data_IF_833902653996
#
_entry.id   IF_833902653996
#
_cell.length_a   1.000
_cell.length_b   1.000
_cell.length_c   1.000
_cell.angle_alpha   90.00
_cell.angle_beta   90.00
_cell.angle_gamma   90.00
#
_symmetry.space_group_name_H-M   'P 1'
#
loop_
_entity.id
_entity.type
_entity.pdbx_description
1 polymer ?
#
# COMPACT_ATOMS: atom_id res chain seq x y z
N UNK A 1 5.22 11.62 -15.39
CA UNK A 1 6.89 11.79 -15.16
C UNK A 1 7.36 10.86 -13.65
N UNK A 2 8.92 11.09 -14.10
CA UNK A 2 9.52 10.42 -12.73
C UNK A 2 9.60 11.47 -12.08
N UNK A 3 9.18 11.29 -10.39
CA UNK A 3 9.46 12.41 -9.62
C UNK A 3 10.52 11.85 -8.68
N UNK A 4 11.68 12.74 -8.50
CA UNK A 4 12.73 12.08 -7.38
C UNK A 4 12.38 13.23 -6.05
N UNK A 5 12.51 12.33 -4.80
CA UNK A 5 12.02 13.12 -3.42
C UNK A 5 12.59 12.59 -2.19
N UNK A 6 13.05 13.13 -1.28
CA UNK A 6 14.20 13.20 -0.26
C UNK A 6 13.33 12.33 1.06
N UNK A 7 14.28 11.42 1.72
CA UNK A 7 13.22 11.05 2.35
C UNK A 7 12.22 11.53 3.05
N UNK A 8 12.31 12.60 4.11
CA UNK A 8 11.17 13.55 4.55
C UNK A 8 10.09 13.91 3.86
N UNK A 9 10.24 13.81 3.01
CA UNK A 9 9.20 14.30 1.39
C UNK A 9 8.33 13.18 1.23
N UNK A 10 9.09 12.18 1.10
CA UNK A 10 8.20 10.85 0.51
C UNK A 10 7.55 10.38 1.78
N UNK A 11 8.31 10.44 2.81
CA UNK A 11 7.93 9.86 4.32
C UNK A 11 6.43 10.32 4.16
N UNK A 12 6.14 11.53 4.47
CA UNK A 12 4.72 12.07 4.08
C UNK A 12 3.84 11.76 2.98
N UNK A 13 4.05 11.79 1.84
CA UNK A 13 3.68 10.52 1.11
C UNK A 13 3.37 9.22 1.24
N UNK A 14 4.26 8.46 1.86
CA UNK A 14 4.21 7.09 2.40
C UNK A 14 2.82 7.12 3.45
N UNK A 15 2.73 7.95 4.40
CA UNK A 15 2.30 7.66 5.54
C UNK A 15 0.72 7.93 4.76
N UNK A 16 0.41 8.93 3.94
CA UNK A 16 -0.94 9.37 3.14
C UNK A 16 -1.13 8.44 2.60
N UNK A 17 -0.31 7.44 1.60
CA UNK A 17 -0.92 6.25 1.09
C UNK A 17 -1.04 5.46 2.14
N UNK A 18 -0.47 4.91 3.32
CA UNK A 18 -0.62 3.83 4.34
C UNK A 18 -1.73 4.49 4.94
N UNK A 19 -2.46 5.74 4.85
CA UNK A 19 -3.79 6.03 6.30
C UNK A 19 -4.87 5.76 5.21
N UNK A 20 -5.02 5.96 3.44
CA UNK A 20 -5.80 5.48 2.62
C UNK A 20 -6.18 4.13 2.78
N UNK A 21 -5.51 3.10 3.34
CA UNK A 21 -5.10 1.60 3.22
C UNK A 21 -5.52 1.12 4.34
N UNK A 22 -5.19 2.10 5.61
CA UNK A 22 -6.29 1.65 6.93
C UNK A 22 -7.29 2.24 7.41
N UNK A 23 -8.08 2.86 6.60
CA UNK A 23 -9.32 3.65 6.65
C UNK A 23 -10.33 2.54 5.80
N UNK A 24 -9.73 2.38 4.52
CA UNK A 24 -10.28 0.93 3.90
C UNK A 24 -10.42 -0.29 5.04
N UNK A 25 -8.91 -1.17 5.67
CA UNK A 25 -8.80 -1.68 5.94
C UNK A 25 -10.08 -1.85 7.69
N UNK A 26 -10.75 -0.45 8.26
CA UNK A 26 -10.90 -0.32 9.16
C UNK A 26 -12.57 -0.50 8.72
N UNK A 27 -12.97 -0.51 7.75
CA UNK A 27 -14.38 -0.52 7.01
C UNK A 27 -14.59 -1.87 6.61
N UNK A 28 -13.70 -2.52 6.93
CA UNK A 28 -13.73 -4.35 5.82
C UNK A 28 -13.92 -5.48 6.99
N UNK A 29 -13.05 -4.81 8.22
CA UNK A 29 -12.55 -5.83 9.46
C UNK A 29 -12.97 -6.70 9.71
N UNK A 30 -14.58 -6.73 9.81
CA UNK A 30 -15.93 -8.12 9.98
C UNK A 30 -15.10 -9.13 9.19
N UNK A 31 -15.17 -8.84 8.19
CA UNK A 31 -14.31 -9.64 7.05
C UNK A 31 -13.45 -10.57 7.32
N UNK A 32 -12.92 -10.23 8.26
CA UNK A 32 -11.41 -11.16 8.74
C UNK A 32 -9.80 -10.77 7.41
N UNK A 33 -10.39 -10.02 6.96
CA UNK A 33 -9.34 -9.93 5.81
C UNK A 33 -9.48 -8.38 5.47
N UNK A 34 -7.69 -7.92 5.29
CA UNK A 34 -7.24 -6.99 5.26
C UNK A 34 -6.09 -6.70 3.48
N UNK A 35 -6.41 -5.44 3.72
CA UNK A 35 -5.20 -4.73 2.37
C UNK A 35 -3.74 -4.75 3.09
N UNK A 36 -2.87 -5.47 2.54
CA UNK A 36 -1.36 -4.83 3.55
C UNK A 36 -1.21 -3.62 2.46
N UNK A 37 -0.98 -2.60 3.76
CA UNK A 37 -0.57 -1.23 3.61
C UNK A 37 0.50 -1.17 2.94
N UNK A 38 1.82 -1.73 2.92
CA UNK A 38 2.82 -2.08 1.98
C UNK A 38 3.76 -3.16 2.42
N UNK A 39 4.11 -3.10 0.78
CA UNK A 39 5.29 -4.43 0.75
C UNK A 39 6.57 -4.03 0.38
N UNK A 40 7.67 -4.15 1.23
CA UNK A 40 9.36 -4.05 0.65
C UNK A 40 10.02 -5.34 0.00
N UNK A 41 10.56 -4.76 -1.02
CA UNK A 41 11.56 -6.05 -1.97
C UNK A 41 12.79 -5.37 -2.19
N UNK A 42 13.64 -6.21 -2.10
CA UNK A 42 15.19 -5.82 -2.04
C UNK A 42 15.71 -6.88 -3.22
N UNK A 43 16.04 -5.83 -4.45
CA UNK A 43 16.65 -6.85 -5.57
C UNK A 43 17.81 -5.38 -5.77
N UNK A 44 19.05 -6.53 -5.82
CA UNK A 44 20.63 -5.42 -7.32
C UNK A 44 20.35 -4.47 -6.07
N UNK A 45 20.45 -4.29 -5.29
CA UNK A 45 20.78 -3.11 -4.47
C UNK A 45 20.16 -1.44 -4.08
N UNK A 46 18.56 -1.95 -4.47
CA UNK A 46 17.26 -1.40 -4.70
C UNK A 46 16.31 -1.44 -4.00
N UNK A 47 15.62 -0.81 -3.16
CA UNK A 47 14.82 -0.83 -2.47
C UNK A 47 13.29 -0.67 -2.97
N UNK A 48 12.54 -1.80 -3.73
CA UNK A 48 10.48 -1.50 -4.49
C UNK A 48 9.95 -1.46 -2.93
N UNK A 49 8.84 -0.08 -2.96
CA UNK A 49 7.62 -0.26 -2.69
C UNK A 49 6.17 -0.40 -3.09
N UNK A 50 5.77 -1.48 -2.80
CA UNK A 50 4.15 -1.94 -3.12
C UNK A 50 3.28 -1.44 -1.71
N UNK A 51 1.97 -0.35 -2.33
CA UNK A 51 1.08 -0.04 -1.31
C UNK A 51 -0.14 -0.74 -1.74
N UNK A 52 -0.68 -1.13 -0.65
CA UNK A 52 -2.19 -1.66 -1.33
C UNK A 52 -2.42 -2.90 -2.35
N UNK A 53 -0.97 -3.45 -2.27
CA UNK A 53 -1.15 -4.57 -3.32
C UNK A 53 -1.86 -6.22 -3.13
N UNK A 54 -1.41 -6.43 -1.80
CA UNK A 54 -2.14 -8.00 -1.86
C UNK A 54 -2.49 -8.08 -0.85
N UNK A 55 -3.85 -9.05 -0.45
CA UNK A 55 -4.61 -9.48 0.32
C UNK A 55 -4.14 -10.31 1.71
N UNK A 56 -4.38 -10.51 2.39
CA UNK A 56 -4.25 -11.31 3.72
C UNK A 56 -5.40 -11.54 4.68
N UNK A 57 -5.69 -12.72 5.07
CA UNK A 57 -6.81 -12.99 6.06
C UNK A 57 -5.71 -13.03 7.72
N UNK A 58 -6.39 -12.56 8.58
CA UNK A 58 -5.98 -13.10 10.28
C UNK A 58 -6.55 -13.98 10.39
N UNK A 59 -5.60 -14.96 10.62
CA UNK A 59 -6.05 -16.37 11.55
C UNK A 59 -5.68 -16.30 13.10
N UNK A 60 -6.08 -16.65 13.85
CA UNK A 60 -6.32 -17.51 15.48
C UNK A 60 -5.59 -18.81 15.59
N UNK A 61 -4.47 -19.05 15.08
CA UNK A 61 -4.32 -20.56 15.40
C UNK A 61 -2.91 -20.75 16.78
N UNK A 62 -3.73 -22.11 17.57
CA UNK A 62 -3.45 -21.74 19.04
C UNK A 62 -2.84 -20.65 19.74
N UNK A 63 -3.56 -19.86 19.22
CA UNK A 63 -3.46 -18.61 20.37
C UNK A 63 -3.01 -17.25 19.79
N UNK A 64 -1.89 -17.41 18.72
CA UNK A 64 -0.85 -17.12 17.64
C UNK A 64 -1.72 -16.20 16.39
N UNK A 65 -1.38 -15.01 16.42
CA UNK A 65 -1.68 -14.69 15.14
C UNK A 65 -1.26 -15.06 14.02
N UNK A 66 -1.60 -15.30 12.71
CA UNK A 66 -1.05 -15.24 11.81
C UNK A 66 -1.62 -15.10 10.29
N UNK A 67 -0.82 -14.10 9.73
CA UNK A 67 -1.31 -13.72 8.38
C UNK A 67 -1.37 -14.62 7.27
N UNK A 68 -2.29 -14.73 6.29
CA UNK A 68 -2.28 -15.96 5.58
C UNK A 68 -2.04 -14.92 4.13
N UNK A 69 -1.67 -14.94 3.22
CA UNK A 69 -1.78 -14.48 1.96
C UNK A 69 -2.72 -14.76 1.16
N UNK A 70 -3.49 -14.11 0.61
CA UNK A 70 -4.49 -14.37 -0.56
C UNK A 70 -4.34 -14.42 -1.81
N UNK A 71 -3.53 -13.54 -1.98
CA UNK A 71 -3.25 -12.88 -3.88
C UNK A 71 -3.29 -11.57 -3.61
N UNK A 72 -3.33 -10.87 -5.15
CA UNK A 72 -3.74 -9.80 -5.19
C UNK A 72 -4.83 -9.39 -5.72
N UNK A 73 -6.09 -10.15 -6.02
CA UNK A 73 -7.21 -9.99 -6.43
C UNK A 73 -8.40 -9.51 -5.39
N UNK A 74 -9.32 -9.06 -4.98
CA UNK A 74 -10.27 -8.96 -4.17
C UNK A 74 -10.99 -9.89 -3.41
N UNK A 75 -10.39 -10.46 -2.30
CA UNK A 75 -11.07 -11.70 -1.71
C UNK A 75 -12.46 -12.08 -1.68
N UNK A 76 -13.25 -11.22 -1.93
CA UNK A 76 -14.32 -11.13 -1.06
C UNK A 76 -15.49 -10.21 -2.32
N UNK A 77 -16.42 -10.45 -2.94
CA UNK A 77 -16.77 -9.65 -4.02
C UNK A 77 -17.89 -8.24 -3.16
N UNK A 78 -18.52 -8.69 -2.11
CA UNK A 78 -19.31 -7.55 -1.34
C UNK A 78 -18.49 -7.10 -0.53
N UNK A 79 -17.03 -6.89 -0.55
CA UNK A 79 -16.21 -5.83 -0.10
C UNK A 79 -16.13 -4.78 -1.21
N UNK A 80 -16.85 -3.85 0.06
CA UNK A 80 -16.39 -2.16 -1.36
C UNK A 80 -15.20 -2.04 -1.70
N UNK A 81 -14.69 -1.17 -3.28
CA UNK A 81 -14.13 -1.43 -3.74
C UNK A 81 -12.60 -1.18 -2.95
N UNK A 82 -11.23 -1.46 -3.47
CA UNK A 82 -9.67 -0.88 -2.40
C UNK A 82 -9.40 0.40 -2.72
N UNK A 83 -9.12 1.29 -2.13
CA UNK A 83 -8.22 2.51 -2.66
C UNK A 83 -7.77 2.02 -3.77
N UNK A 84 -8.27 3.31 -5.26
CA UNK A 84 -7.37 3.49 -6.04
C UNK A 84 -6.00 3.54 -6.07
N UNK A 85 -5.28 2.92 -5.56
CA UNK A 85 -3.83 3.28 -5.61
C UNK A 85 -3.41 2.79 -6.87
N UNK A 86 -2.46 3.29 -7.59
CA UNK A 86 -1.92 3.47 -8.97
C UNK A 86 -0.79 2.14 -8.71
N UNK A 87 -0.87 1.21 -9.19
CA UNK A 87 0.13 0.06 -9.09
C UNK A 87 1.40 0.77 -10.03
N UNK A 88 2.03 1.37 -8.96
CA UNK A 88 3.83 2.09 -9.46
C UNK A 88 4.81 1.24 -8.83
N UNK A 89 5.96 1.21 -9.00
CA UNK A 89 6.89 1.08 -8.14
C UNK A 89 7.53 2.30 -7.97
N UNK A 90 7.81 2.37 -6.69
CA UNK A 90 8.57 3.29 -6.26
C UNK A 90 9.88 2.74 -5.70
N UNK A 91 11.12 3.48 -5.90
CA UNK A 91 12.64 3.01 -5.82
C UNK A 91 13.14 3.75 -5.06
N UNK A 92 13.69 3.17 -4.21
CA UNK A 92 14.80 4.01 -3.02
C UNK A 92 16.37 3.63 -3.90
N UNK A 93 16.91 5.23 -4.52
CA UNK A 93 18.60 5.10 -5.27
C UNK A 93 18.88 6.30 -4.40
N UNK A 94 19.98 5.54 -3.82
CA UNK A 94 20.79 6.24 -2.52
C UNK A 94 19.87 6.76 -1.39
N UNK A 95 19.43 8.15 -1.47
CA UNK A 95 19.02 8.94 -0.21
C UNK A 95 17.66 9.74 -0.96
N UNK A 96 17.26 8.74 -1.82
CA UNK A 96 15.86 9.49 -2.86
C UNK A 96 14.93 8.62 -3.10
N UNK A 97 14.04 8.89 -3.29
CA UNK A 97 13.01 8.04 -3.86
C UNK A 97 12.50 7.98 -5.11
N UNK A 98 12.27 7.33 -5.97
CA UNK A 98 11.93 8.07 -7.42
C UNK A 98 10.49 6.92 -7.97
N UNK A 99 9.66 7.40 -8.36
CA UNK A 99 8.31 6.74 -8.94
C UNK A 99 7.31 7.88 -9.94
N UNK A 100 6.51 7.24 -10.29
CA UNK A 100 5.59 8.03 -11.57
C UNK A 100 4.96 9.05 -10.54
N UNK A 101 4.46 10.11 -11.17
CA UNK A 101 3.74 11.38 -10.96
C UNK A 101 2.44 10.98 -10.82
N UNK A 102 1.95 10.22 -11.58
CA UNK A 102 0.31 9.66 -11.12
C UNK A 102 0.29 9.52 -9.52
N UNK A 103 0.80 8.92 -8.55
CA UNK A 103 0.93 8.97 -7.15
C UNK A 103 0.63 10.26 -6.79
N UNK A 104 1.27 11.34 -7.18
CA UNK A 104 0.55 12.56 -6.81
C UNK A 104 -0.77 12.99 -7.06
N UNK A 105 -0.64 12.85 -8.32
CA UNK A 105 -2.02 13.35 -8.83
C UNK A 105 -3.01 12.21 -8.22
N UNK A 106 -2.66 11.23 -7.93
CA UNK A 106 -4.38 10.33 -7.46
C UNK A 106 -4.09 10.81 -5.68
N UNK A 107 -3.18 11.08 -4.89
CA UNK A 107 -2.96 11.38 -3.70
C UNK A 107 -4.02 13.21 -3.81
N UNK A 108 -3.70 13.88 -4.48
CA UNK A 108 -4.40 15.08 -4.86
C UNK A 108 -5.71 14.75 -4.67
N UNK A 109 -6.40 13.88 -6.03
CA UNK A 109 -8.08 13.26 -6.02
C UNK A 109 -8.43 13.04 -4.40
N UNK A 110 -7.50 12.19 -3.90
CA UNK A 110 -8.15 11.66 -2.44
C UNK A 110 -7.93 12.92 -1.79
N UNK A 111 -7.51 13.91 -1.66
CA UNK A 111 -7.14 15.39 -0.85
C UNK A 111 -8.69 16.23 -0.97
N UNK A 112 -8.87 15.92 -2.21
CA UNK A 112 -10.05 16.89 -3.14
C UNK A 112 -9.43 18.63 -3.77
N UNK A 113 -8.26 18.24 -4.10
CA UNK A 113 -7.19 19.27 -3.99
C UNK A 113 -6.70 18.62 -5.90
#
# INVERSE_FOLDING_TARGET
MQVRMGEREFDKVLSALKSLVYDYNTKIREHGVYLKPFHVVYKKGKRYIYIGKYWYRLEKLNGKLKWIYLGKTKPVEQLPDPPSIPEITIVREDSEYVFDDSLLNQLKRYRGL
#
